data_IF_030159610105
#
_entry.id   IF_030159610105
#
_cell.length_a   1.000
_cell.length_b   1.000
_cell.length_c   1.000
_cell.angle_alpha   90.00
_cell.angle_beta   90.00
_cell.angle_gamma   90.00
#
_symmetry.space_group_name_H-M   'P 1'
#
loop_
_entity.id
_entity.type
_entity.pdbx_description
1 polymer ?
#
# COMPACT_ATOMS: atom_id res chain seq x y z
N UNK A 1 5.98 -59.69 3.50
CA UNK A 1 6.72 -58.37 3.55
C UNK A 1 6.95 -57.74 2.55
N UNK A 2 6.98 -58.31 0.97
CA UNK A 2 7.16 -57.50 0.19
C UNK A 2 5.85 -56.96 -0.08
N UNK A 3 4.60 -57.73 -0.20
CA UNK A 3 2.84 -56.88 -0.01
C UNK A 3 2.42 -56.53 0.67
N UNK A 4 2.81 -56.13 1.88
CA UNK A 4 3.10 -55.09 2.84
C UNK A 4 3.53 -53.13 2.08
N UNK A 5 4.75 -53.47 1.64
CA UNK A 5 5.03 -52.47 1.22
C UNK A 5 4.49 -52.24 -0.07
N UNK A 6 4.06 -52.75 -0.57
CA UNK A 6 3.01 -51.99 -2.03
C UNK A 6 1.75 -52.05 -2.02
N UNK A 7 0.98 -52.30 -0.84
CA UNK A 7 0.14 -51.66 0.10
C UNK A 7 0.58 -50.47 0.54
N UNK A 8 1.10 -49.95 1.20
CA UNK A 8 1.52 -48.84 1.64
C UNK A 8 1.87 -47.96 0.54
N UNK A 9 2.71 -48.30 -0.22
CA UNK A 9 3.12 -47.27 -1.30
C UNK A 9 1.89 -46.97 -2.05
N UNK A 10 0.65 -47.68 -2.33
CA UNK A 10 -0.48 -47.66 -2.97
C UNK A 10 -1.27 -46.79 -2.31
N UNK A 11 -1.37 -47.07 -0.78
CA UNK A 11 -2.05 -45.42 -0.09
C UNK A 11 -1.22 -44.15 -0.07
N UNK A 12 0.11 -44.00 -0.16
CA UNK A 12 0.37 -42.60 -0.20
C UNK A 12 0.26 -41.67 -0.99
N UNK A 13 0.14 -42.72 -2.51
CA UNK A 13 -0.09 -42.28 -3.50
C UNK A 13 -1.40 -41.85 -4.10
N UNK A 14 -2.22 -42.48 -3.47
CA UNK A 14 -3.45 -42.79 -3.47
C UNK A 14 -4.17 -41.53 -2.71
N UNK A 15 -3.79 -41.32 -1.30
CA UNK A 15 -3.88 -40.24 -0.16
C UNK A 15 -3.24 -38.94 -0.60
N UNK A 16 -2.03 -39.12 -1.09
CA UNK A 16 -1.07 -38.11 -1.31
C UNK A 16 -1.16 -36.88 -2.21
N UNK A 17 -1.80 -37.43 -3.54
CA UNK A 17 -2.16 -36.09 -4.29
C UNK A 17 -3.23 -35.57 -3.96
N UNK A 18 -4.70 -36.21 -3.37
CA UNK A 18 -5.84 -35.47 -3.44
C UNK A 18 -5.17 -34.73 -1.58
N UNK A 19 -4.42 -34.98 -0.87
CA UNK A 19 -4.05 -34.18 -0.03
C UNK A 19 -3.33 -33.43 0.06
N UNK A 20 -2.14 -33.24 -1.11
CA UNK A 20 -0.96 -32.21 -1.77
C UNK A 20 -2.30 -30.94 -2.48
N UNK A 21 -3.37 -31.35 -3.16
CA UNK A 21 -4.28 -30.76 -3.86
C UNK A 21 -5.09 -29.71 -3.09
N UNK A 22 -5.29 -30.18 -1.88
CA UNK A 22 -6.35 -30.07 -0.54
C UNK A 22 -5.46 -28.92 -0.16
N UNK A 23 -3.83 -29.18 0.22
CA UNK A 23 -2.97 -28.03 1.16
C UNK A 23 -2.64 -26.99 -0.06
N UNK A 24 -2.76 -27.25 -1.53
CA UNK A 24 -2.66 -25.92 -2.10
C UNK A 24 -3.36 -25.23 -2.39
N UNK A 25 -4.73 -25.82 -2.41
CA UNK A 25 -6.31 -24.64 -2.29
C UNK A 25 -6.29 -23.94 -1.14
N UNK A 26 -5.42 -24.80 0.26
CA UNK A 26 -5.70 -23.86 1.48
C UNK A 26 -4.57 -22.80 1.46
N UNK A 27 -3.54 -22.92 0.85
CA UNK A 27 -2.33 -22.63 0.70
C UNK A 27 -2.54 -21.11 -0.03
N UNK A 28 -3.23 -21.38 -0.84
CA UNK A 28 -3.79 -20.46 -2.24
C UNK A 28 -4.37 -19.04 -1.67
N UNK A 29 -5.24 -19.10 -0.62
CA UNK A 29 -6.15 -17.88 0.01
C UNK A 29 -5.41 -17.24 1.25
N UNK A 30 -4.36 -18.15 1.63
CA UNK A 30 -3.51 -17.40 2.54
C UNK A 30 -2.20 -16.62 1.90
N UNK A 31 -2.09 -17.14 1.17
CA UNK A 31 -0.73 -16.37 0.03
C UNK A 31 -1.24 -14.97 -0.57
N UNK A 32 -2.85 -15.00 -0.81
CA UNK A 32 -3.39 -13.48 -1.49
C UNK A 32 -3.41 -12.99 -0.43
N UNK A 33 -3.97 -13.48 1.44
CA UNK A 33 -3.93 -12.69 2.00
C UNK A 33 -2.29 -11.77 2.53
N UNK A 34 -1.49 -12.41 2.48
CA UNK A 34 -0.05 -12.08 2.97
C UNK A 34 0.40 -11.20 1.98
N UNK A 35 -0.23 -11.56 0.77
CA UNK A 35 0.50 -10.58 -0.81
C UNK A 35 -0.67 -9.05 -0.28
N UNK A 36 -1.50 -9.18 0.34
CA UNK A 36 -2.39 -7.67 0.32
C UNK A 36 -1.67 -7.19 1.31
N UNK A 37 -1.29 -7.80 2.48
CA UNK A 37 -0.62 -7.43 3.48
C UNK A 37 0.68 -6.57 3.50
N UNK A 38 1.32 -7.37 2.82
CA UNK A 38 2.96 -6.84 2.04
C UNK A 38 2.83 -5.88 1.53
N UNK A 39 1.53 -5.94 0.27
CA UNK A 39 1.61 -4.39 -0.10
C UNK A 39 1.07 -3.37 0.76
N UNK A 40 0.11 -3.58 1.58
CA UNK A 40 -0.16 -2.45 2.70
C UNK A 40 0.73 -1.74 3.45
N UNK A 41 1.93 -2.76 4.42
CA UNK A 41 3.04 -2.61 4.62
C UNK A 41 4.05 -1.82 3.99
N UNK A 42 3.77 -2.16 3.11
CA UNK A 42 4.77 -1.17 1.80
C UNK A 42 4.22 0.17 1.70
N UNK A 43 3.49 0.51 1.20
CA UNK A 43 2.33 1.48 0.88
C UNK A 43 2.26 2.46 2.35
N UNK A 44 2.33 1.97 3.48
CA UNK A 44 2.26 2.65 4.95
C UNK A 44 3.72 2.83 5.11
N UNK A 45 4.99 2.17 4.66
CA UNK A 45 6.45 2.57 5.15
C UNK A 45 6.38 3.60 3.95
N UNK A 46 6.51 4.10 2.58
CA UNK A 46 6.49 5.03 2.44
C UNK A 46 5.91 5.98 2.72
N UNK A 47 4.81 6.04 3.13
CA UNK A 47 4.07 7.09 3.46
C UNK A 47 4.76 7.70 4.79
N UNK A 48 4.98 6.92 5.63
CA UNK A 48 6.11 7.18 6.71
C UNK A 48 6.97 7.74 6.80
N UNK A 49 8.38 7.49 5.22
CA UNK A 49 9.19 8.23 4.64
C UNK A 49 9.06 9.48 4.36
N UNK A 50 7.88 10.00 3.78
CA UNK A 50 7.24 11.08 3.27
C UNK A 50 7.33 11.85 4.41
N UNK A 51 6.66 11.48 5.55
CA UNK A 51 5.87 12.22 6.53
C UNK A 51 7.57 12.41 7.10
N UNK A 52 8.65 11.46 7.30
CA UNK A 52 10.06 12.12 8.23
C UNK A 52 10.56 13.22 7.11
N UNK A 53 10.12 12.86 5.80
CA UNK A 53 11.38 13.82 4.73
C UNK A 53 10.23 15.34 4.40
N UNK A 54 8.92 15.41 4.91
CA UNK A 54 8.35 16.65 5.37
C UNK A 54 9.07 17.48 6.67
N UNK A 55 8.49 16.47 7.52
CA UNK A 55 9.61 16.81 8.89
C UNK A 55 10.88 17.30 8.71
N UNK A 56 11.62 17.26 7.83
CA UNK A 56 13.24 17.50 8.10
C UNK A 56 13.37 18.85 7.20
N UNK A 57 12.30 18.97 6.25
CA UNK A 57 11.96 20.39 5.50
C UNK A 57 10.89 21.19 6.03
N UNK A 58 10.61 20.93 8.00
CA UNK A 58 9.87 22.14 8.49
C UNK A 58 9.85 23.21 7.89
N UNK A 59 11.08 23.96 7.53
CA UNK A 59 11.26 25.49 6.98
C UNK A 59 10.13 25.84 5.79
N UNK A 60 9.77 24.33 5.56
CA UNK A 60 8.46 24.45 4.29
C UNK A 60 7.18 25.02 5.02
N UNK A 61 7.06 24.78 6.06
CA UNK A 61 5.66 24.57 6.82
C UNK A 61 4.21 24.11 6.22
N UNK A 62 4.93 22.95 5.29
CA UNK A 62 4.00 22.39 4.76
C UNK A 62 2.52 21.94 6.19
N UNK A 63 2.80 21.38 7.09
CA UNK A 63 1.97 21.03 8.02
C UNK A 63 1.26 22.08 8.94
N UNK A 64 1.65 23.30 8.01
CA UNK A 64 1.08 24.67 9.10
C UNK A 64 0.30 25.51 8.00
N UNK A 65 -0.71 25.43 7.40
CA UNK A 65 -1.70 25.79 6.40
C UNK A 65 -2.09 27.46 7.17
N UNK A 66 -1.90 27.64 7.98
CA UNK A 66 -2.73 28.74 8.75
C UNK A 66 -1.17 30.28 8.34
N UNK A 67 -0.35 30.37 7.64
CA UNK A 67 0.97 30.93 7.55
C UNK A 67 1.23 30.89 6.26
N UNK A 68 0.72 31.93 5.41
CA UNK A 68 1.19 32.18 3.88
C UNK A 68 2.54 32.62 4.35
N UNK A 69 3.63 32.11 3.82
CA UNK A 69 5.15 32.16 3.50
C UNK A 69 5.12 32.38 2.24
N UNK A 70 5.95 33.46 1.73
CA UNK A 70 6.65 33.60 0.55
C UNK A 70 7.82 32.59 0.74
N UNK A 71 7.73 31.29 0.13
CA UNK A 71 9.00 30.64 -0.09
C UNK A 71 9.67 31.11 -0.97
N UNK A 72 11.16 31.10 -0.83
CA UNK A 72 12.19 30.74 -1.88
C UNK A 72 12.15 30.21 -3.05
N UNK A 73 12.95 30.61 -3.78
CA UNK A 73 12.57 29.73 -5.10
C UNK A 73 13.31 28.18 -4.59
N UNK A 74 14.04 28.13 -4.07
CA UNK A 74 14.48 26.83 -3.46
C UNK A 74 13.89 26.07 -3.03
N UNK A 75 13.19 26.71 -1.70
CA UNK A 75 11.65 25.95 -1.36
C UNK A 75 10.46 25.49 -2.11
N UNK A 76 10.46 26.37 -2.75
CA UNK A 76 9.28 26.07 -3.75
C UNK A 76 9.95 25.08 -4.69
N UNK A 77 10.74 24.87 -5.39
CA UNK A 77 11.34 23.67 -5.76
C UNK A 77 10.99 22.28 -4.79
N UNK A 78 11.73 22.71 -3.98
CA UNK A 78 11.32 21.02 -2.62
C UNK A 78 10.09 21.24 -2.67
N UNK A 79 9.34 22.16 -2.03
CA UNK A 79 7.93 21.99 -2.02
C UNK A 79 7.07 20.90 -3.49
N UNK A 80 7.25 21.86 -4.04
CA UNK A 80 6.91 20.77 -5.31
C UNK A 80 7.71 18.99 -5.96
N UNK A 81 8.21 18.95 -5.05
CA UNK A 81 9.17 17.62 -5.31
C UNK A 81 8.42 16.77 -3.96
N UNK A 82 8.01 17.60 -3.16
CA UNK A 82 7.35 16.58 -1.92
C UNK A 82 6.49 16.25 -2.13
N UNK A 83 5.16 17.51 -3.22
CA UNK A 83 3.93 17.15 -3.58
C UNK A 83 3.97 15.99 -4.58
N UNK A 84 4.96 16.38 -5.91
CA UNK A 84 5.26 14.85 -6.57
C UNK A 84 5.26 13.69 -6.14
N UNK A 85 6.02 13.71 -4.98
CA UNK A 85 6.01 12.47 -4.17
C UNK A 85 4.66 12.35 -3.41
N UNK A 86 4.27 12.62 -3.19
CA UNK A 86 2.64 12.80 -2.41
C UNK A 86 1.92 12.35 -3.43
N UNK A 87 1.78 12.62 -4.33
CA UNK A 87 0.68 12.43 -5.59
C UNK A 87 1.08 11.03 -6.06
N UNK A 88 2.63 10.85 -6.10
CA UNK A 88 2.65 9.08 -6.62
C UNK A 88 2.60 8.44 -5.40
N UNK A 89 2.57 8.59 -4.49
CA UNK A 89 1.83 7.66 -3.62
C UNK A 89 0.62 7.30 -3.24
N UNK A 90 0.16 8.33 -3.53
CA UNK A 90 -1.46 8.25 -3.82
C UNK A 90 -1.70 7.91 -4.52
N UNK A 91 -1.56 7.71 -5.84
CA UNK A 91 -1.41 6.76 -7.43
C UNK A 91 -1.21 5.46 -7.09
N UNK A 92 -0.32 5.11 -6.65
CA UNK A 92 0.09 3.64 -6.11
C UNK A 92 -0.77 3.32 -4.49
N UNK A 93 -1.10 3.89 -4.06
CA UNK A 93 -2.13 3.10 -3.06
C UNK A 93 -3.51 3.32 -3.84
N UNK A 94 -4.19 3.33 -4.61
CA UNK A 94 -5.39 3.46 -5.69
C UNK A 94 -5.07 2.37 -6.11
N UNK A 95 -4.15 2.35 -7.30
CA UNK A 95 -3.84 0.85 -7.73
C UNK A 95 -3.77 0.09 -7.38
N UNK A 96 -2.69 0.06 -6.36
CA UNK A 96 -2.64 -1.52 -5.75
C UNK A 96 -3.48 -1.92 -4.11
N UNK A 97 -4.50 -0.79 -3.64
CA UNK A 97 -5.35 -1.26 -2.92
C UNK A 97 -6.71 -1.30 -3.18
N UNK A 98 -6.85 -0.45 -4.69
CA UNK A 98 -8.27 -0.29 -4.60
C UNK A 98 -9.01 -1.06 -5.36
N UNK A 99 -9.58 -1.70 -5.37
CA UNK A 99 -10.84 -2.76 -6.15
C UNK A 99 -12.32 -2.77 -6.08
N UNK A 100 -13.27 -3.21 -7.16
CA UNK A 100 -14.49 -3.14 -7.24
C UNK A 100 -15.06 -3.89 -6.06
N UNK A 101 -14.09 -5.26 -5.49
CA UNK A 101 -14.42 -6.42 -4.77
C UNK A 101 -13.35 -6.49 -3.51
N UNK A 102 -13.81 -6.21 -2.69
CA UNK A 102 -12.92 -5.82 -1.35
C UNK A 102 -13.40 -6.92 -1.01
N UNK A 103 -12.81 -7.61 0.56
CA UNK A 103 -13.10 -7.80 1.61
C UNK A 103 -13.07 -6.74 2.57
N UNK A 104 -13.93 -7.44 3.87
CA UNK A 104 -13.93 -6.39 5.06
C UNK A 104 -12.83 -5.31 5.41
N UNK A 105 -11.61 -5.93 5.42
CA UNK A 105 -10.06 -5.92 5.67
C UNK A 105 -9.90 -5.08 4.78
N UNK A 106 -9.97 -5.25 3.62
CA UNK A 106 -9.59 -4.09 2.42
C UNK A 106 -10.29 -2.81 2.70
N UNK A 107 -11.74 -3.21 2.61
CA UNK A 107 -12.23 -1.82 2.89
C UNK A 107 -11.58 -1.18 3.81
N UNK A 108 -11.31 -1.20 5.36
CA UNK A 108 -11.31 -0.88 6.40
C UNK A 108 -9.26 -0.11 5.91
N UNK A 109 -8.66 -0.83 5.16
CA UNK A 109 -7.80 -0.05 4.63
C UNK A 109 -7.30 1.04 3.94
N UNK A 110 -8.12 0.69 2.89
CA UNK A 110 -9.05 1.62 1.80
C UNK A 110 -9.26 3.26 2.61
N UNK A 111 -10.35 2.90 3.56
CA UNK A 111 -11.12 3.55 4.28
C UNK A 111 -9.89 4.64 4.89
N UNK A 112 -8.61 4.04 5.32
CA UNK A 112 -7.61 5.00 6.40
C UNK A 112 -6.89 5.88 5.26
N UNK A 113 -6.14 5.20 3.60
CA UNK A 113 -6.15 5.60 2.85
C UNK A 113 -6.80 7.07 2.03
N UNK A 114 -7.76 6.54 1.62
CA UNK A 114 -9.37 8.09 1.34
C UNK A 114 -9.10 8.93 2.55
N UNK A 115 -9.06 8.51 3.54
CA UNK A 115 -8.77 9.69 4.63
C UNK A 115 -7.87 10.28 4.41
N UNK A 116 -6.35 10.09 4.24
CA UNK A 116 -5.08 10.53 4.10
C UNK A 116 -5.21 11.20 3.31
N UNK A 117 -6.08 10.83 1.94
CA UNK A 117 -5.72 11.99 0.50
C UNK A 117 -6.89 12.92 0.71
N UNK A 118 -7.75 12.61 1.51
CA UNK A 118 -9.04 13.77 1.85
C UNK A 118 -8.61 14.76 2.78
N UNK A 119 -7.84 14.31 4.12
CA UNK A 119 -6.83 15.26 4.50
C UNK A 119 -5.92 15.86 3.84
N UNK A 120 -5.26 15.38 3.06
CA UNK A 120 -4.06 16.38 2.57
C UNK A 120 -4.83 17.12 1.26
N UNK A 121 -5.76 16.64 0.49
CA UNK A 121 -6.85 17.61 -0.67
C UNK A 121 -7.71 18.25 0.03
N UNK A 122 -7.94 18.45 1.43
CA UNK A 122 -8.25 19.53 2.16
C UNK A 122 -7.65 20.63 2.77
N UNK A 123 -6.10 21.08 2.32
CA UNK A 123 -5.78 22.09 2.75
C UNK A 123 -5.24 22.88 1.78
N UNK A 124 -5.42 24.33 1.82
CA UNK A 124 -4.98 25.08 0.97
C UNK A 124 -3.56 25.45 0.39
N UNK A 125 -2.79 24.56 1.03
CA UNK A 125 -1.46 24.36 0.51
C UNK A 125 -1.40 23.86 -0.99
N UNK A 126 -2.16 23.16 -1.74
CA UNK A 126 -2.27 23.00 -3.15
C UNK A 126 -2.50 24.15 -3.98
N UNK A 127 -1.46 24.81 -4.74
CA UNK A 127 -1.36 25.38 -5.93
C UNK A 127 -1.92 25.07 -6.56
N UNK A 128 -2.96 25.11 -6.68
CA UNK A 128 -4.14 24.58 -8.12
C UNK A 128 -3.49 24.81 -9.50
N UNK A 129 -2.72 26.05 -9.66
CA UNK A 129 -2.02 26.66 -10.83
C UNK A 129 -0.98 26.39 -11.94
N UNK A 130 -0.25 25.24 -11.09
CA UNK A 130 0.63 24.91 -11.40
C UNK A 130 0.61 23.47 -12.38
N UNK A 131 -0.52 23.08 -12.43
CA UNK A 131 -0.14 21.51 -12.88
C UNK A 131 -0.71 21.75 -14.86
N UNK A 132 0.33 22.67 -15.19
CA UNK A 132 -0.47 22.51 -16.33
C UNK A 132 0.15 21.09 -17.42
N UNK A 133 -0.46 20.46 -17.77
CA UNK A 133 -0.46 19.47 -18.71
C UNK A 133 0.73 19.73 -19.90
#
# INVERSE_FOLDING_TARGET
MIEALATMSAIVTVLGLPFAIFLYWMQRTRAREDEDRAIYESLTSSYNEFLILILTNSDLKLLSPDEKIELTADQGERSRALFELLVSLFEQAYILSYSRKMSKHQIRRWAAWENYMRQWCSRDIFPIDSIVY
#
